data_IF_092693877851
#
_entry.id   IF_092693877851
#
_cell.length_a   1.000
_cell.length_b   1.000
_cell.length_c   1.000
_cell.angle_alpha   90.00
_cell.angle_beta   90.00
_cell.angle_gamma   90.00
#
_symmetry.space_group_name_H-M   'P 1'
#
loop_
_entity.id
_entity.type
_entity.pdbx_description
1 polymer ?
#
# COMPACT_ATOMS: atom_id res chain seq x y z
N UNK A 1 -12.62 25.90 10.35
CA UNK A 1 -10.98 26.20 11.27
C UNK A 1 -10.27 24.76 10.56
N UNK A 2 -9.36 24.81 9.14
CA UNK A 2 -9.24 23.65 9.11
C UNK A 2 -7.63 23.56 9.16
N UNK A 3 -7.43 22.03 9.47
CA UNK A 3 -5.79 21.66 9.79
C UNK A 3 -5.22 21.30 8.36
N UNK A 4 -4.47 21.73 8.08
CA UNK A 4 -3.41 21.45 7.18
C UNK A 4 -2.34 20.42 7.43
N UNK A 5 -2.95 19.53 6.77
CA UNK A 5 -1.91 18.00 7.02
C UNK A 5 -0.99 17.75 6.05
N UNK A 6 0.49 18.44 6.64
CA UNK A 6 1.77 18.74 6.07
C UNK A 6 2.80 17.87 5.30
N UNK A 7 2.78 16.66 6.32
CA UNK A 7 3.79 15.62 7.01
C UNK A 7 3.30 14.46 7.21
N UNK A 8 4.03 13.38 7.08
CA UNK A 8 4.10 11.45 6.74
C UNK A 8 3.17 11.36 8.08
N UNK A 9 3.46 12.44 9.41
CA UNK A 9 2.59 12.30 10.70
C UNK A 9 1.36 12.35 10.60
N UNK A 10 0.71 12.46 9.37
CA UNK A 10 -0.92 12.61 9.23
C UNK A 10 -1.67 11.09 8.84
N UNK A 11 -0.58 10.09 8.80
CA UNK A 11 -0.79 8.78 8.75
C UNK A 11 -0.88 8.34 10.18
N UNK A 12 -1.85 7.78 10.60
CA UNK A 12 -1.56 7.12 12.12
C UNK A 12 -0.63 6.74 12.36
N UNK A 13 0.01 6.74 13.95
CA UNK A 13 1.24 6.78 14.01
C UNK A 13 1.80 5.02 14.05
N UNK A 14 0.74 4.08 14.20
CA UNK A 14 0.91 2.46 14.32
C UNK A 14 1.15 2.47 12.91
N UNK A 15 1.21 3.01 11.73
CA UNK A 15 1.45 2.85 10.19
C UNK A 15 2.94 2.86 10.25
N UNK A 16 3.51 4.06 11.26
CA UNK A 16 5.25 4.42 11.21
C UNK A 16 5.56 3.63 12.31
N UNK A 17 5.18 2.93 12.74
CA UNK A 17 5.83 2.46 14.45
C UNK A 17 4.87 1.35 14.89
N UNK A 18 4.69 0.34 14.93
CA UNK A 18 3.98 -1.03 15.79
C UNK A 18 5.15 -0.90 16.85
N UNK A 19 4.86 -0.28 18.34
CA UNK A 19 5.83 -0.27 19.44
C UNK A 19 6.52 -1.50 20.20
N UNK A 20 6.75 -2.90 19.31
CA UNK A 20 7.05 -3.90 20.09
C UNK A 20 8.01 -4.42 18.68
N UNK A 21 9.48 -3.71 18.93
CA UNK A 21 10.04 -3.57 18.54
C UNK A 21 11.27 -4.47 18.72
N UNK A 22 11.15 -6.08 19.16
CA UNK A 22 11.84 -6.97 19.34
C UNK A 22 11.85 -7.94 18.11
N UNK A 23 13.98 -7.87 17.55
CA UNK A 23 13.87 -8.28 16.26
C UNK A 23 13.83 -9.73 16.89
N UNK A 24 12.94 -10.44 16.30
CA UNK A 24 12.53 -12.14 16.61
C UNK A 24 13.60 -12.73 15.80
N UNK A 25 14.25 -13.05 15.24
CA UNK A 25 15.01 -13.88 13.94
C UNK A 25 16.55 -13.26 14.22
N UNK A 26 17.62 -13.91 14.09
CA UNK A 26 18.98 -14.16 13.95
C UNK A 26 18.97 -14.81 12.65
N UNK A 27 19.57 -13.88 11.87
CA UNK A 27 19.53 -14.22 10.16
C UNK A 27 20.12 -14.99 9.56
N UNK A 28 20.71 -16.10 10.61
CA UNK A 28 21.10 -17.33 9.73
C UNK A 28 20.38 -18.78 9.49
N UNK A 29 19.21 -18.75 9.66
CA UNK A 29 18.01 -19.47 9.42
C UNK A 29 16.82 -19.06 8.54
N UNK A 30 16.71 -19.92 7.22
CA UNK A 30 15.56 -19.36 6.77
C UNK A 30 13.87 -19.68 7.21
N UNK A 31 13.01 -18.82 7.39
CA UNK A 31 11.92 -18.90 7.89
C UNK A 31 11.23 -19.67 6.75
N UNK A 32 10.15 -20.24 7.43
CA UNK A 32 9.02 -21.75 6.97
C UNK A 32 8.17 -21.12 6.09
N UNK A 33 7.92 -21.27 4.50
CA UNK A 33 6.77 -20.38 4.12
C UNK A 33 5.75 -20.82 4.34
N UNK A 34 4.90 -20.24 4.08
CA UNK A 34 3.37 -20.51 4.79
C UNK A 34 2.74 -21.49 2.79
N UNK A 35 3.17 -22.78 3.75
CA UNK A 35 2.54 -23.89 2.57
C UNK A 35 1.69 -23.78 1.88
N UNK A 36 1.78 -24.16 0.43
CA UNK A 36 0.54 -24.44 -0.11
C UNK A 36 -1.19 -24.90 0.63
N UNK A 37 -0.77 -25.71 1.89
CA UNK A 37 -1.94 -26.29 2.56
C UNK A 37 -2.46 -25.38 3.20
N UNK A 38 -1.83 -24.28 3.52
CA UNK A 38 -2.58 -23.12 4.02
C UNK A 38 -3.74 -22.24 3.09
N UNK A 39 -2.91 -21.93 2.06
CA UNK A 39 -4.33 -21.58 1.03
C UNK A 39 -5.04 -22.50 0.87
N UNK A 40 -4.73 -23.83 0.50
CA UNK A 40 -5.85 -25.05 -0.02
C UNK A 40 -7.24 -25.15 1.57
N UNK A 41 -6.78 -24.61 2.65
CA UNK A 41 -7.82 -24.82 3.71
C UNK A 41 -8.62 -23.75 3.71
N UNK A 42 -8.16 -22.63 3.48
CA UNK A 42 -9.00 -21.27 3.55
C UNK A 42 -9.75 -21.05 2.29
N UNK A 43 -9.22 -21.81 1.29
CA UNK A 43 -10.48 -22.12 -0.18
C UNK A 43 -11.65 -22.95 -0.13
N UNK A 44 -10.97 -24.42 0.92
CA UNK A 44 -11.65 -25.16 1.64
C UNK A 44 -13.05 -24.56 2.50
N UNK A 45 -12.80 -23.71 3.17
CA UNK A 45 -13.78 -22.81 4.17
C UNK A 45 -14.56 -21.85 3.77
N UNK A 46 -14.66 -21.37 2.81
CA UNK A 46 -14.81 -20.92 1.93
C UNK A 46 -15.99 -21.14 1.19
N UNK A 47 -15.82 -22.30 0.12
CA UNK A 47 -16.52 -23.68 -0.81
C UNK A 47 -17.88 -23.68 0.21
N UNK A 48 -16.87 -24.61 1.61
CA UNK A 48 -17.73 -25.19 2.38
C UNK A 48 -19.21 -23.92 3.20
N UNK A 49 -18.79 -22.78 3.16
CA UNK A 49 -19.89 -22.14 3.94
C UNK A 49 -20.54 -21.51 2.89
N UNK A 50 -20.41 -21.15 1.16
CA UNK A 50 -21.15 -21.34 0.43
C UNK A 50 -21.89 -22.13 -0.17
N UNK A 51 -21.54 -23.56 -0.04
CA UNK A 51 -22.20 -24.80 -0.16
C UNK A 51 -23.67 -25.18 1.32
N UNK A 52 -22.50 -24.37 2.50
CA UNK A 52 -23.78 -24.67 3.30
C UNK A 52 -24.92 -23.72 3.28
N UNK A 53 -24.70 -22.50 2.89
CA UNK A 53 -25.69 -21.17 2.78
C UNK A 53 -26.80 -21.99 1.34
N UNK A 54 -26.02 -22.33 0.58
CA UNK A 54 -26.64 -22.79 -0.71
C UNK A 54 -27.70 -23.98 -0.18
N UNK A 55 -27.21 -25.31 0.43
CA UNK A 55 -28.02 -26.07 0.72
C UNK A 55 -29.09 -25.24 2.16
N UNK A 56 -28.95 -24.85 2.55
CA UNK A 56 -30.07 -24.21 3.62
C UNK A 56 -30.99 -23.55 2.67
N UNK A 57 -30.26 -23.28 1.98
CA UNK A 57 -31.81 -22.54 0.69
C UNK A 57 -32.23 -23.41 0.22
N UNK A 58 -31.96 -24.66 -0.55
CA UNK A 58 -32.28 -26.00 -0.72
C UNK A 58 -33.57 -26.62 0.35
N UNK A 59 -33.26 -26.52 1.30
CA UNK A 59 -34.28 -27.79 2.37
C UNK A 59 -35.13 -27.18 3.48
N UNK A 60 -35.13 -25.89 3.69
CA UNK A 60 -35.83 -25.07 4.53
C UNK A 60 -37.60 -24.44 4.03
N UNK A 61 -38.38 -25.81 4.38
CA UNK A 61 -39.60 -24.53 4.40
C UNK A 61 -39.82 -23.75 5.60
N UNK A 62 -39.45 -22.44 5.15
CA UNK A 62 -39.68 -21.46 5.96
C UNK A 62 -41.05 -21.00 6.77
N UNK A 63 -40.62 -20.92 8.23
CA UNK A 63 -41.80 -20.45 8.81
C UNK A 63 -41.47 -18.59 8.32
N UNK A 64 -42.27 -17.81 8.48
CA UNK A 64 -42.00 -16.37 7.54
C UNK A 64 -41.15 -16.09 8.51
N UNK A 65 -39.77 -16.01 7.51
CA UNK A 65 -38.84 -14.83 8.29
C UNK A 65 -39.20 -13.41 6.51
N UNK A 66 -39.06 -12.13 7.13
CA UNK A 66 -39.43 -11.04 6.55
C UNK A 66 -38.63 -11.51 5.06
N UNK A 67 -37.91 -12.01 4.45
CA UNK A 67 -36.79 -12.59 3.76
C UNK A 67 -38.11 -13.31 2.53
N UNK A 68 -38.89 -14.51 3.38
CA UNK A 68 -39.49 -15.12 2.79
C UNK A 68 -40.71 -14.74 2.41
N UNK A 69 -41.75 -13.56 2.39
CA UNK A 69 -42.29 -12.66 2.12
C UNK A 69 -42.08 -11.82 1.15
N UNK A 70 -40.93 -11.28 1.16
CA UNK A 70 -40.08 -10.62 -0.45
C UNK A 70 -40.18 -11.81 -1.51
N UNK A 71 -39.57 -12.65 -1.29
CA UNK A 71 -39.53 -13.94 -2.35
C UNK A 71 -41.07 -14.20 -3.08
N UNK A 72 -41.99 -14.28 -2.26
CA UNK A 72 -43.14 -14.90 -2.51
C UNK A 72 -43.76 -13.98 -3.80
N UNK A 73 -43.31 -11.94 -3.60
CA UNK A 73 -43.92 -11.33 -4.03
C UNK A 73 -43.34 -10.72 -5.55
N UNK A 74 -42.40 -11.53 -6.12
CA UNK A 74 -41.29 -11.24 -6.93
C UNK A 74 -40.33 -11.98 -7.61
N UNK A 75 -40.38 -13.23 -7.46
CA UNK A 75 -39.42 -14.11 -8.19
C UNK A 75 -37.94 -13.79 -8.85
N UNK A 76 -38.79 -12.75 -9.82
CA UNK A 76 -37.28 -11.79 -10.49
C UNK A 76 -36.53 -10.66 -9.80
N UNK A 77 -37.03 -9.95 -8.73
CA UNK A 77 -36.48 -9.39 -8.22
C UNK A 77 -34.98 -9.96 -7.38
N UNK A 78 -36.02 -10.73 -6.21
CA UNK A 78 -34.90 -11.51 -5.57
C UNK A 78 -33.74 -12.13 -6.29
N UNK A 79 -34.19 -12.51 -7.64
CA UNK A 79 -32.95 -13.29 -8.24
C UNK A 79 -31.86 -12.36 -8.73
N UNK A 80 -32.51 -11.47 -9.25
CA UNK A 80 -31.60 -10.32 -9.62
C UNK A 80 -30.65 -9.80 -8.43
N UNK A 81 -31.61 -9.67 -7.07
CA UNK A 81 -30.73 -9.18 -6.16
C UNK A 81 -29.87 -9.81 -5.38
N UNK A 82 -29.63 -11.45 -5.91
CA UNK A 82 -28.39 -12.07 -5.82
C UNK A 82 -27.66 -12.70 -6.83
N UNK A 83 -27.92 -12.65 -7.93
CA UNK A 83 -27.08 -11.80 -8.62
C UNK A 83 -26.00 -11.18 -8.78
N UNK A 84 -26.42 -9.70 -8.34
CA UNK A 84 -26.15 -8.13 -8.32
C UNK A 84 -25.03 -8.89 -6.69
N UNK A 85 -25.67 -9.52 -5.44
CA UNK A 85 -24.44 -9.64 -4.67
C UNK A 85 -23.61 -10.76 -5.05
N UNK A 86 -23.87 -11.79 -5.75
CA UNK A 86 -22.73 -12.80 -6.41
C UNK A 86 -22.01 -12.05 -7.25
N UNK A 87 -22.68 -11.27 -7.97
CA UNK A 87 -21.46 -10.29 -8.85
C UNK A 87 -20.65 -9.53 -7.83
N UNK A 88 -20.63 -8.90 -7.07
CA UNK A 88 -20.42 -8.37 -5.88
C UNK A 88 -19.65 -8.99 -4.83
N UNK A 89 -19.67 -10.24 -4.47
CA UNK A 89 -18.87 -10.84 -3.83
C UNK A 89 -18.03 -11.73 -5.03
N UNK A 90 -18.02 -12.25 -5.90
CA UNK A 90 -17.08 -12.38 -7.35
C UNK A 90 -16.63 -11.34 -7.74
N UNK A 91 -16.52 -10.35 -8.01
CA UNK A 91 -15.82 -8.74 -8.23
C UNK A 91 -14.70 -9.11 -6.93
N UNK A 92 -15.19 -9.27 -5.85
CA UNK A 92 -15.10 -9.36 -4.68
C UNK A 92 -13.49 -10.15 -4.37
N UNK A 93 -13.47 -11.01 -5.46
CA UNK A 93 -13.12 -12.83 -5.14
C UNK A 93 -12.04 -12.06 -6.50
N UNK A 94 -12.25 -12.19 -7.42
CA UNK A 94 -11.26 -11.84 -8.64
C UNK A 94 -10.70 -10.80 -8.54
N UNK A 95 -11.00 -9.52 -7.74
CA UNK A 95 -10.22 -9.12 -7.40
C UNK A 95 -9.14 -9.02 -5.82
N UNK A 96 -9.46 -10.51 -5.38
CA UNK A 96 -8.21 -10.73 -4.42
C UNK A 96 -7.70 -11.45 -5.46
N UNK A 97 -8.17 -12.43 -6.61
CA UNK A 97 -6.92 -13.33 -7.26
C UNK A 97 -6.44 -12.39 -7.91
N UNK A 98 -6.48 -11.61 -8.76
CA UNK A 98 -6.33 -10.75 -9.84
C UNK A 98 -4.68 -9.69 -9.69
N UNK A 99 -4.95 -9.68 -8.42
CA UNK A 99 -3.42 -9.30 -7.97
C UNK A 99 -2.65 -10.00 -6.46
N UNK A 100 -2.60 -10.86 -6.07
CA UNK A 100 -1.57 -11.03 -5.50
C UNK A 100 -0.52 -10.37 -4.65
N UNK A 101 -0.97 -9.28 -3.86
CA UNK A 101 0.14 -8.27 -3.46
C UNK A 101 1.72 -9.75 -2.95
N UNK A 102 3.10 -9.36 -3.74
CA UNK A 102 3.54 -11.05 -3.16
C UNK A 102 3.95 -10.58 -1.66
N UNK A 103 3.90 -11.77 -0.74
CA UNK A 103 4.77 -11.64 0.21
C UNK A 103 5.26 -10.68 0.41
N UNK A 104 5.60 -10.09 1.71
CA UNK A 104 6.35 -8.95 2.55
C UNK A 104 7.92 -9.11 1.98
N UNK A 105 8.29 -10.44 2.13
CA UNK A 105 9.48 -10.81 2.14
C UNK A 105 10.17 -10.51 0.77
N UNK A 106 9.54 -10.88 -0.25
CA UNK A 106 9.73 -10.78 -1.57
C UNK A 106 9.82 -9.13 -2.05
N UNK A 107 8.59 -8.77 -2.02
CA UNK A 107 8.80 -6.62 -2.01
C UNK A 107 9.83 -6.48 -1.45
N UNK A 108 10.07 -7.02 -0.65
CA UNK A 108 11.42 -5.93 0.32
C UNK A 108 13.02 -6.60 -0.22
N UNK A 109 12.98 -7.63 -0.90
CA UNK A 109 13.74 -7.78 -1.91
C UNK A 109 13.62 -7.61 -3.36
N UNK A 110 12.76 -7.06 -3.84
CA UNK A 110 12.32 -6.97 -5.36
C UNK A 110 13.04 -5.62 -5.74
N UNK A 111 13.38 -4.37 -5.05
CA UNK A 111 14.08 -3.56 -5.33
C UNK A 111 15.09 -2.68 -4.13
N UNK A 112 15.64 -2.08 -5.17
CA UNK A 112 16.77 -1.63 -3.90
C UNK A 112 16.09 -0.54 -2.93
N UNK A 113 15.22 -0.02 -3.53
CA UNK A 113 14.43 0.56 -2.42
C UNK A 113 14.05 0.33 -1.39
N UNK A 114 13.35 -0.78 -1.30
CA UNK A 114 13.34 -1.46 -0.50
C UNK A 114 14.20 -1.78 0.88
N UNK A 115 14.93 -2.28 -0.18
CA UNK A 115 16.06 -2.93 0.98
C UNK A 115 16.85 -1.91 1.42
N UNK A 116 16.97 -0.19 1.34
CA UNK A 116 17.04 0.50 2.14
C UNK A 116 16.13 1.27 3.17
N UNK A 117 14.91 0.59 2.92
CA UNK A 117 14.07 1.43 4.35
C UNK A 117 14.36 0.53 5.45
N UNK A 118 14.12 1.40 6.25
CA UNK A 118 14.65 1.63 8.11
C UNK A 118 15.86 1.43 8.20
N UNK A 119 17.09 1.55 7.21
CA UNK A 119 18.75 1.97 7.69
C UNK A 119 18.43 3.14 8.26
N UNK A 120 19.86 3.07 9.34
CA UNK A 120 19.87 4.18 9.95
C UNK A 120 20.60 5.51 8.70
N UNK A 121 20.35 6.74 9.37
CA UNK A 121 20.94 7.47 8.39
C UNK A 121 22.45 7.33 8.08
N UNK A 122 23.19 7.18 9.42
CA UNK A 122 24.97 6.67 9.54
C UNK A 122 25.38 5.36 8.29
N UNK A 123 24.54 4.95 8.03
CA UNK A 123 24.36 3.73 6.93
C UNK A 123 24.75 3.98 5.51
N UNK A 124 24.03 5.56 5.29
CA UNK A 124 24.14 5.79 3.47
C UNK A 124 25.62 6.24 3.64
N UNK A 125 26.12 5.07 2.91
CA UNK A 125 27.38 5.43 2.49
C UNK A 125 27.16 5.76 1.18
N UNK A 126 27.98 6.48 0.21
CA UNK A 126 28.10 6.96 -1.37
C UNK A 126 27.96 5.78 -2.26
N UNK A 127 28.11 4.03 -1.66
CA UNK A 127 27.79 3.24 -2.55
C UNK A 127 26.48 3.09 -2.50
N UNK A 128 25.73 2.97 -1.15
CA UNK A 128 24.52 2.70 -0.81
C UNK A 128 23.34 4.07 -1.54
N UNK A 129 24.07 4.86 -1.82
CA UNK A 129 23.53 5.65 -2.85
C UNK A 129 23.24 5.79 -4.48
N UNK A 130 24.25 5.09 -4.75
CA UNK A 130 24.37 4.76 -5.84
C UNK A 130 23.67 3.48 -6.55
N UNK A 131 23.61 2.66 -5.67
CA UNK A 131 22.07 1.55 -5.58
C UNK A 131 20.85 2.70 -6.21
N UNK A 132 20.53 3.70 -5.84
CA UNK A 132 19.22 4.65 -5.95
C UNK A 132 19.31 5.89 -6.82
N UNK A 133 20.86 5.78 -8.00
CA UNK A 133 21.13 6.32 -8.74
C UNK A 133 21.65 7.55 -8.45
N UNK A 134 22.15 7.74 -7.19
CA UNK A 134 22.97 9.25 -7.34
C UNK A 134 24.23 8.69 -6.60
N UNK A 135 25.21 9.51 -7.65
CA UNK A 135 26.35 9.44 -7.84
C UNK A 135 27.12 9.24 -6.49
N UNK A 136 28.23 8.57 -6.65
CA UNK A 136 29.28 8.71 -4.99
C UNK A 136 29.94 9.72 -5.09
N UNK A 137 29.63 10.42 -4.22
CA UNK A 137 30.00 11.68 -3.45
C UNK A 137 29.24 12.82 -4.14
N UNK A 138 28.00 12.83 -4.45
CA UNK A 138 27.02 14.15 -4.44
C UNK A 138 26.97 14.06 -2.93
N UNK A 139 26.72 15.16 -2.43
CA UNK A 139 25.93 16.12 -1.88
C UNK A 139 24.82 16.31 -2.21
N UNK A 140 23.59 16.04 -0.75
CA UNK A 140 21.80 16.78 -1.44
C UNK A 140 22.45 18.11 -1.21
N UNK A 141 21.29 18.48 -2.92
CA UNK A 141 21.17 20.01 -3.02
C UNK A 141 20.51 20.84 -1.60
N UNK A 142 19.76 20.13 -1.39
CA UNK A 142 19.51 20.88 0.12
C UNK A 142 18.85 19.53 1.00
N UNK A 143 19.33 19.96 2.72
CA UNK A 143 18.88 19.42 3.35
C UNK A 143 17.50 20.14 4.41
N UNK A 144 16.30 19.57 4.89
CA UNK A 144 15.29 19.83 5.36
C UNK A 144 15.10 19.18 6.45
N UNK A 145 14.76 19.83 7.88
CA UNK A 145 14.06 19.33 8.72
C UNK A 145 12.51 19.64 9.29
N UNK A 146 12.04 18.67 9.43
CA UNK A 146 10.73 19.01 10.52
C UNK A 146 10.88 18.24 11.47
N UNK A 147 9.49 18.60 12.48
CA UNK A 147 9.35 17.72 13.74
C UNK A 147 9.11 16.78 13.40
N UNK A 148 10.72 15.51 13.80
CA UNK A 148 10.74 14.35 13.60
C UNK A 148 10.96 13.97 12.38
N UNK A 149 11.04 14.51 11.56
CA UNK A 149 11.36 13.91 9.72
C UNK A 149 12.65 15.11 8.93
N UNK A 150 13.55 14.40 8.70
CA UNK A 150 14.74 14.73 8.02
C UNK A 150 14.80 14.73 6.56
N UNK A 151 14.79 15.51 5.76
CA UNK A 151 15.20 15.52 4.19
C UNK A 151 16.19 15.79 3.91
N UNK A 152 17.12 15.06 2.78
CA UNK A 152 18.13 14.91 2.36
C UNK A 152 17.28 15.17 1.04
N UNK A 153 17.56 15.85 -0.01
CA UNK A 153 16.92 16.37 -1.49
C UNK A 153 17.88 16.63 -2.22
N UNK A 154 18.29 15.62 -3.33
CA UNK A 154 18.92 15.15 -4.66
C UNK A 154 18.77 15.85 -5.96
N UNK A 155 18.57 17.15 -6.03
CA UNK A 155 17.38 17.71 -7.33
C UNK A 155 17.71 17.39 -8.29
N UNK A 156 19.31 17.23 -8.64
CA UNK A 156 19.84 16.65 -10.10
C UNK A 156 19.08 15.12 -10.42
N UNK A 157 19.29 14.31 -9.74
CA UNK A 157 18.92 12.80 -9.79
C UNK A 157 17.34 12.66 -9.52
N UNK A 158 16.46 13.77 -9.35
CA UNK A 158 15.27 13.45 -8.54
C UNK A 158 14.60 12.52 -7.98
N UNK A 159 15.35 12.86 -6.86
CA UNK A 159 15.55 12.29 -5.62
C UNK A 159 15.06 12.65 -3.85
N UNK A 160 14.12 12.41 -3.15
CA UNK A 160 14.47 12.87 -1.76
C UNK A 160 14.55 11.81 -0.79
N UNK A 161 15.46 11.86 0.31
CA UNK A 161 15.32 10.76 0.99
C UNK A 161 14.53 11.41 2.41
N UNK A 162 13.65 10.82 3.12
CA UNK A 162 13.16 11.15 4.35
C UNK A 162 13.31 10.06 5.34
N UNK A 163 14.13 10.55 6.23
CA UNK A 163 14.48 9.82 7.39
C UNK A 163 13.64 10.35 8.62
N UNK A 164 12.92 9.37 9.61
CA UNK A 164 12.49 9.69 10.94
C UNK A 164 13.05 9.13 11.71
N UNK A 165 12.61 9.74 12.84
CA UNK A 165 13.67 8.84 14.25
C UNK A 165 12.24 7.95 14.74
N UNK A 166 12.80 6.79 15.13
CA UNK A 166 12.13 5.75 15.28
C UNK A 166 12.14 6.24 17.25
N UNK A 167 11.40 5.29 18.08
CA UNK A 167 11.47 5.44 19.00
C UNK A 167 12.24 5.42 19.71
N UNK A 168 13.51 5.18 19.95
CA UNK A 168 14.80 5.67 20.56
C UNK A 168 15.35 7.01 19.90
N UNK A 169 14.85 7.88 18.95
CA UNK A 169 15.31 8.84 18.56
C UNK A 169 16.08 8.63 17.53
N UNK A 170 16.68 7.52 16.94
CA UNK A 170 17.84 7.21 15.83
C UNK A 170 16.69 7.00 14.58
N UNK A 171 17.31 8.32 13.64
CA UNK A 171 17.09 8.34 12.03
C UNK A 171 17.20 7.34 11.10
N UNK A 172 16.27 6.70 10.83
CA UNK A 172 16.11 6.02 10.06
C UNK A 172 15.25 6.43 8.42
N UNK A 173 15.44 5.33 7.15
CA UNK A 173 14.85 5.73 6.14
C UNK A 173 13.56 5.71 6.37
N UNK A 174 12.53 6.46 5.95
CA UNK A 174 11.53 6.00 6.09
C UNK A 174 10.79 6.34 4.84
N UNK A 175 11.35 6.67 4.45
CA UNK A 175 10.86 7.12 2.78
C UNK A 175 11.94 7.42 1.46
N UNK A 176 11.76 7.03 0.32
CA UNK A 176 12.48 7.35 -1.26
C UNK A 176 11.65 7.97 -2.04
N UNK A 177 11.66 8.96 -2.09
CA UNK A 177 10.57 9.57 -3.27
C UNK A 177 11.08 10.00 -4.83
N UNK A 178 11.01 9.70 -5.87
CA UNK A 178 10.98 9.88 -7.07
C UNK A 178 10.76 10.88 -7.40
N UNK A 179 11.35 11.89 -8.21
CA UNK A 179 10.49 13.00 -9.01
C UNK A 179 10.58 12.61 -10.30
N UNK A 180 9.24 12.48 -11.02
CA UNK A 180 8.60 12.37 -12.77
C UNK A 180 8.58 13.61 -13.63
N UNK A 181 7.78 14.93 -12.46
CA UNK A 181 7.51 15.43 -13.05
C UNK A 181 7.37 16.88 -11.65
N UNK A 182 8.62 17.60 -11.84
CA UNK A 182 8.31 18.83 -10.46
C UNK A 182 9.28 19.45 -11.26
N UNK A 183 9.00 21.13 -10.59
CA UNK A 183 9.94 22.37 -11.23
C UNK A 183 11.31 22.66 -11.00
N UNK A 184 11.36 22.08 -10.01
CA UNK A 184 12.86 21.77 -9.22
C UNK A 184 13.68 20.77 -9.56
N UNK A 185 13.04 19.40 -9.17
CA UNK A 185 13.90 18.36 -9.76
C UNK A 185 14.21 17.44 -11.13
N UNK A 186 14.96 17.60 -11.34
CA UNK A 186 15.08 16.39 -12.45
C UNK A 186 14.30 15.27 -12.31
N UNK A 187 14.34 14.82 -13.51
CA UNK A 187 13.62 13.53 -14.15
C UNK A 187 13.99 12.30 -13.41
N UNK A 188 13.72 11.77 -12.87
CA UNK A 188 14.15 9.99 -12.53
C UNK A 188 14.30 9.27 -13.30
N UNK A 189 15.43 9.21 -13.93
CA UNK A 189 15.61 7.90 -15.09
C UNK A 189 15.62 6.25 -14.84
N UNK A 190 15.74 6.22 -13.66
CA UNK A 190 16.43 4.77 -13.49
C UNK A 190 15.05 4.17 -13.23
N UNK A 191 15.07 2.55 -13.32
CA UNK A 191 13.89 2.12 -13.61
C UNK A 191 13.27 2.09 -12.05
N UNK A 192 12.04 1.93 -12.24
CA UNK A 192 11.35 2.22 -10.73
C UNK A 192 10.87 0.76 -10.17
N UNK A 193 10.44 0.64 -8.79
CA UNK A 193 9.56 -0.66 -8.16
C UNK A 193 8.49 -1.40 -9.07
N UNK A 194 8.20 -2.20 -9.30
CA UNK A 194 6.77 -3.42 -10.05
C UNK A 194 6.74 -3.07 -11.38
N UNK A 195 7.59 -2.44 -12.10
CA UNK A 195 7.51 -2.48 -13.75
C UNK A 195 6.67 -0.72 -13.86
N UNK A 196 6.78 -0.40 -12.54
CA UNK A 196 5.97 1.16 -12.39
C UNK A 196 7.06 2.03 -13.93
N UNK A 197 6.07 2.58 -15.02
CA UNK A 197 6.98 3.27 -15.53
C UNK A 197 6.00 4.64 -15.12
N UNK A 198 7.60 5.65 -15.78
CA UNK A 198 7.22 7.01 -15.96
C UNK A 198 6.26 8.05 -16.73
N UNK A 199 5.33 6.98 -17.34
CA UNK A 199 4.47 7.51 -18.50
C UNK A 199 3.58 6.58 -17.53
N UNK A 200 2.95 6.23 -16.81
CA UNK A 200 1.63 5.48 -16.14
C UNK A 200 0.36 6.60 -15.88
N UNK A 201 -0.27 6.41 -16.12
CA UNK A 201 -1.43 7.46 -15.34
C UNK A 201 -2.19 6.74 -14.63
N UNK A 202 -3.13 7.40 -13.71
CA UNK A 202 -3.74 7.18 -12.86
C UNK A 202 -4.70 5.68 -13.21
N UNK A 203 -5.18 5.75 -13.79
CA UNK A 203 -6.18 4.26 -14.64
C UNK A 203 -4.68 2.91 -14.80
N UNK A 204 -3.76 3.46 -15.43
CA UNK A 204 -2.80 2.36 -15.55
C UNK A 204 -2.69 2.01 -14.32
N UNK A 205 -2.12 2.75 -13.38
CA UNK A 205 -2.05 2.19 -11.74
C UNK A 205 -2.95 1.30 -11.31
N UNK A 206 -4.09 1.63 -11.42
CA UNK A 206 -5.46 0.96 -10.48
C UNK A 206 -5.40 -0.07 -11.37
N UNK A 207 -5.40 -0.47 -12.75
CA UNK A 207 -5.26 -1.73 -13.56
C UNK A 207 -3.92 -2.36 -13.19
N UNK A 208 -2.81 -1.84 -12.93
CA UNK A 208 -1.62 -2.53 -12.56
C UNK A 208 -1.32 -2.94 -10.97
N UNK A 209 -2.72 -2.22 -10.12
CA UNK A 209 -2.50 -2.45 -8.51
C UNK A 209 -3.78 -3.18 -7.75
N UNK A 210 -4.80 -2.88 -8.55
CA UNK A 210 -6.15 -2.45 -8.36
C UNK A 210 -6.65 -1.05 -7.36
N UNK A 211 -7.44 -1.01 -6.74
CA UNK A 211 -8.06 -0.22 -6.05
C UNK A 211 -6.92 0.44 -4.64
N UNK A 212 -6.55 1.80 -4.49
CA UNK A 212 -5.59 2.23 -3.76
C UNK A 212 -5.89 2.00 -2.32
N UNK A 213 -5.61 1.63 -1.04
CA UNK A 213 -6.24 1.70 0.57
C UNK A 213 -6.34 2.61 0.82
N UNK A 214 -5.76 3.89 0.33
CA UNK A 214 -6.13 5.38 0.33
C UNK A 214 -6.24 6.63 -0.65
N UNK A 215 -7.77 7.28 -1.32
CA UNK A 215 -7.40 8.19 -2.00
C UNK A 215 -7.40 9.66 -1.22
N UNK A 216 -6.47 10.62 -1.55
CA UNK A 216 -6.84 11.88 -1.46
C UNK A 216 -6.45 12.89 -2.56
N UNK A 217 -7.31 14.13 -2.73
CA UNK A 217 -7.45 15.02 -3.65
C UNK A 217 -8.76 16.23 -3.89
N UNK A 218 -8.68 16.74 -4.50
CA UNK A 218 -10.10 17.57 -5.38
C UNK A 218 -9.74 19.07 -4.66
N UNK A 219 -8.93 19.25 -4.02
CA UNK A 219 -8.34 20.69 -3.53
C UNK A 219 -6.93 20.87 -3.59
N UNK A 220 -6.56 19.81 -3.77
CA UNK A 220 -4.97 19.30 -3.73
C UNK A 220 -4.69 18.45 -4.85
N UNK A 221 -2.97 18.20 -5.19
CA UNK A 221 -3.23 16.80 -5.99
C UNK A 221 -3.46 15.64 -5.80
N UNK A 222 -3.82 15.09 -6.45
CA UNK A 222 -4.78 13.84 -5.90
C UNK A 222 -3.24 12.67 -5.47
N UNK A 223 -3.66 12.16 -4.43
CA UNK A 223 -2.26 11.22 -3.74
C UNK A 223 -3.55 9.74 -3.78
N UNK A 224 -2.96 8.92 -3.99
CA UNK A 224 -3.16 7.25 -4.16
C UNK A 224 -1.82 6.45 -3.24
N UNK A 225 -2.23 5.70 -2.16
CA UNK A 225 -1.73 5.13 -1.42
C UNK A 225 -1.87 3.66 -1.47
N UNK A 226 -0.68 3.06 -2.01
CA UNK A 226 -0.64 1.50 -1.89
C UNK A 226 0.01 1.16 -0.51
N UNK A 227 -0.61 0.51 0.52
CA UNK A 227 -0.24 0.20 2.01
C UNK A 227 1.13 -1.14 1.73
N UNK A 228 -0.02 -1.63 1.12
CA UNK A 228 0.03 -3.30 1.03
C UNK A 228 1.89 -3.41 0.14
N UNK A 229 1.82 -2.15 -1.29
CA UNK A 229 2.78 -2.66 -1.78
C UNK A 229 3.57 -1.83 -1.74
N UNK A 230 3.66 -0.95 0.04
CA UNK A 230 4.68 0.06 0.33
C UNK A 230 5.14 1.65 -0.92
N UNK A 231 4.27 1.97 -1.04
CA UNK A 231 4.41 3.26 -2.37
C UNK A 231 3.09 4.16 -1.91
N UNK A 232 3.28 5.48 -2.44
CA UNK A 232 2.47 6.09 -2.82
C UNK A 232 2.47 6.98 -3.76
N UNK A 233 1.53 7.24 -4.63
CA UNK A 233 1.58 8.35 -6.09
C UNK A 233 0.96 9.68 -5.50
N UNK A 234 2.01 10.51 -6.61
CA UNK A 234 1.14 12.03 -6.42
C UNK A 234 0.84 12.20 -7.77
N UNK A 235 -0.33 12.86 -8.05
CA UNK A 235 -1.07 13.23 -9.40
C UNK A 235 -0.26 14.37 -9.60
N UNK A 236 -0.27 14.73 -10.43
CA UNK A 236 0.18 16.55 -10.92
C UNK A 236 -1.35 17.17 -10.77
N UNK A 237 -2.49 16.48 -11.42
CA UNK A 237 -3.74 17.45 -11.30
C UNK A 237 -4.66 16.70 -10.03
N UNK A 238 -5.48 17.33 -9.69
CA UNK A 238 -6.53 17.74 -8.45
C UNK A 238 -8.36 16.86 -8.88
N UNK A 239 -8.23 16.78 -10.37
CA UNK A 239 -9.66 16.07 -10.57
C UNK A 239 -9.43 14.95 -11.06
N UNK A 240 -10.31 13.86 -10.16
CA UNK A 240 -10.49 12.51 -10.58
C UNK A 240 -11.01 12.01 -11.92
N UNK A 241 -11.17 12.88 -12.81
CA UNK A 241 -12.16 12.48 -13.92
C UNK A 241 -11.36 12.95 -15.26
N UNK A 242 -9.51 13.40 -14.66
CA UNK A 242 -8.76 13.55 -15.85
C UNK A 242 -8.06 12.00 -15.93
N UNK A 243 -8.68 11.43 -16.67
CA UNK A 243 -7.81 10.04 -17.36
C UNK A 243 -6.33 10.19 -17.49
N UNK A 244 -5.61 11.58 -18.36
CA UNK A 244 -4.45 11.52 -18.54
C UNK A 244 -3.73 12.19 -17.62
N UNK A 245 -4.53 12.73 -16.13
CA UNK A 245 -3.26 12.83 -14.98
C UNK A 245 -1.85 12.37 -14.87
N UNK A 246 -0.57 12.67 -15.13
CA UNK A 246 0.46 11.79 -15.17
C UNK A 246 0.82 12.36 -13.80
N UNK A 247 2.13 11.04 -13.44
CA UNK A 247 2.46 11.03 -12.10
C UNK A 247 3.36 12.18 -12.03
N UNK A 248 3.04 13.15 -10.94
CA UNK A 248 3.98 13.82 -10.19
C UNK A 248 5.44 12.93 -9.93
N UNK A 249 4.91 12.44 -8.64
CA UNK A 249 6.28 11.75 -7.74
C UNK A 249 5.36 10.44 -7.30
N UNK A 250 6.47 9.75 -7.13
CA UNK A 250 6.03 8.34 -6.45
C UNK A 250 7.06 8.11 -5.19
N UNK A 251 6.54 7.54 -3.73
CA UNK A 251 7.04 7.40 -2.73
C UNK A 251 7.37 6.27 -2.14
N UNK A 252 8.24 5.49 -2.11
CA UNK A 252 8.63 4.41 -1.57
C UNK A 252 9.01 4.34 -0.24
N UNK A 253 7.67 3.53 0.55
CA UNK A 253 8.16 3.07 1.93
C UNK A 253 7.85 2.01 2.46
N UNK A 254 8.00 1.78 3.37
CA UNK A 254 7.82 -0.20 4.11
C UNK A 254 6.66 -0.31 3.84
N UNK A 255 6.24 -1.10 3.15
CA UNK A 255 4.98 -2.51 3.00
C UNK A 255 4.05 -2.84 4.17
N UNK A 256 2.99 -2.42 4.82
CA UNK A 256 2.18 -3.10 5.50
C UNK A 256 1.49 -3.90 5.04
N UNK A 257 1.60 -5.33 5.97
CA UNK A 257 1.06 -6.21 5.62
C UNK A 257 -0.02 -6.78 7.21
N UNK A 258 -1.43 -7.07 6.41
CA UNK A 258 -2.49 -6.92 7.60
C UNK A 258 -2.30 -8.50 8.03
N UNK A 259 -2.41 -8.55 9.54
CA UNK A 259 -2.15 -9.32 10.24
C UNK A 259 -0.73 -9.81 10.66
N UNK A 260 0.19 -9.29 10.87
CA UNK A 260 1.28 -9.34 11.36
C UNK A 260 1.76 -8.61 13.12
N UNK A 261 0.41 -8.78 13.18
CA UNK A 261 0.14 -8.68 14.77
C UNK A 261 0.04 -7.48 15.52
N UNK A 262 0.07 -6.15 14.73
CA UNK A 262 0.28 -5.15 15.01
C UNK A 262 -1.30 -5.05 15.81
N UNK A 263 -1.48 -5.37 17.11
CA UNK A 263 -2.44 -5.16 18.64
C UNK A 263 -2.48 -3.86 18.42
N UNK A 264 -3.53 -3.27 17.92
CA UNK A 264 -4.39 -2.19 17.91
C UNK A 264 -4.89 -2.07 20.23
N UNK A 265 -3.70 -2.00 20.36
CA UNK A 265 -3.86 -0.99 21.42
C UNK A 265 -3.96 0.16 21.73
N UNK A 266 -5.38 0.76 21.65
CA UNK A 266 -5.46 2.07 21.38
C UNK A 266 -7.08 2.23 21.61
N UNK A 267 -8.00 1.62 22.39
CA UNK A 267 -9.18 1.97 22.80
C UNK A 267 -8.68 2.70 24.09
N UNK A 268 -9.48 4.14 23.60
CA UNK A 268 -9.46 5.16 24.66
C UNK A 268 -11.18 4.91 24.95
N UNK A 269 -11.49 4.76 26.33
CA UNK A 269 -11.23 5.50 27.18
C UNK A 269 -12.07 6.75 27.28
#
# INVERSE_FOLDING_TARGET
RGGKFRNMRDLPENVLYPDKWVAPWDFNEPPPLANQSTIREIKFRIQDKVSKLMKNYTVSNPTETDLGKLLKQNPSDTYAYAMQNFSRVKNKIDNMEYRSCPPRKELLRSHPFYFLLGRRLSAFTPEVLEIIGIPIGSEPSQTRSFEGSHYRNYDEQGVSLCFEADGKGTMRLAMVTTYLHHSRFQKYTRPLPHNLTSAAIGPDIVKMFGEPDEKRGGRFPIIIVYKRWGFVINLIGQDWKDLENPIKSIGFFRPIVWGDGIVEEGGKG
#
